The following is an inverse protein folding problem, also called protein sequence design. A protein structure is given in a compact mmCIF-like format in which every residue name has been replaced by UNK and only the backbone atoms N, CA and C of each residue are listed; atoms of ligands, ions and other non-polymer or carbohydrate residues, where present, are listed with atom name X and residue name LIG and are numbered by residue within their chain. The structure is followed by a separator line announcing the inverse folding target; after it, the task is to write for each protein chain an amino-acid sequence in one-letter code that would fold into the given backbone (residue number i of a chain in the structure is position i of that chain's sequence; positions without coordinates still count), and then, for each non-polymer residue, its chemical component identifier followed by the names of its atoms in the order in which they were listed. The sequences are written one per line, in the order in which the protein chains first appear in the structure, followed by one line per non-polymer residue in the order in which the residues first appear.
data_IF_318251791936
#
_entry.id   IF_318251791936
#
_cell.length_a   1.000
_cell.length_b   1.000
_cell.length_c   1.000
_cell.angle_alpha   90.00
_cell.angle_beta   90.00
_cell.angle_gamma   90.00
#
_symmetry.space_group_name_H-M   'P 1'
#
loop_
_entity.id
_entity.type
_entity.pdbx_description
1 polymer ?
#
# COMPACT_ATOMS: atom_id res chain seq x y z
N UNK A 1 6.42 17.61 11.34
CA UNK A 1 7.33 16.52 11.56
C UNK A 1 7.73 15.68 10.56
N UNK A 2 9.44 15.26 9.83
CA UNK A 2 9.43 14.10 9.30
C UNK A 2 9.57 12.94 10.38
N UNK A 3 8.63 12.16 9.50
CA UNK A 3 8.86 10.90 10.25
C UNK A 3 10.10 9.99 9.81
N UNK A 4 11.23 10.32 10.56
CA UNK A 4 12.55 9.65 10.16
C UNK A 4 12.05 7.78 10.65
N UNK A 5 12.50 6.87 9.78
CA UNK A 5 12.40 5.72 10.05
C UNK A 5 13.58 5.23 11.16
N UNK A 6 12.84 4.93 12.51
CA UNK A 6 13.90 4.24 13.48
C UNK A 6 14.08 2.89 13.55
N UNK A 7 14.81 2.85 12.87
CA UNK A 7 14.92 0.95 11.96
C UNK A 7 15.36 0.22 13.22
N UNK A 8 16.46 0.97 14.61
CA UNK A 8 16.33 -0.12 15.91
C UNK A 8 15.02 -0.70 16.47
N UNK A 9 13.95 0.22 16.35
CA UNK A 9 12.80 0.33 16.73
C UNK A 9 11.74 -1.13 16.16
N UNK A 10 12.03 -1.05 15.03
CA UNK A 10 11.74 -2.24 13.65
C UNK A 10 12.20 -3.25 13.53
N UNK A 11 13.29 -3.46 14.45
CA UNK A 11 13.54 -4.47 14.35
C UNK A 11 14.92 -5.23 12.93
N UNK A 12 15.00 -4.19 12.17
CA UNK A 12 15.56 -4.04 11.01
C UNK A 12 16.95 -3.05 11.37
N UNK A 13 18.54 -4.13 11.47
CA UNK A 13 19.45 -3.48 11.31
C UNK A 13 20.25 -3.38 9.89
N UNK A 14 20.86 -2.41 9.29
CA UNK A 14 21.68 -2.52 7.99
C UNK A 14 22.30 -2.99 7.42
N UNK A 15 22.87 -4.27 9.07
CA UNK A 15 23.62 -5.24 8.85
C UNK A 15 23.29 -6.07 8.15
N UNK A 16 21.96 -6.53 8.37
CA UNK A 16 21.25 -7.80 7.71
C UNK A 16 20.54 -7.67 6.60
N UNK A 17 20.86 -6.01 6.02
CA UNK A 17 20.61 -5.93 4.49
C UNK A 17 22.29 -5.81 3.72
N UNK A 18 21.31 -7.26 2.97
CA UNK A 18 22.84 -7.49 1.51
C UNK A 18 22.55 -6.14 0.84
N UNK A 19 24.20 -4.91 0.83
CA UNK A 19 24.00 -3.89 0.12
C UNK A 19 23.75 -4.22 -1.53
N UNK A 20 24.11 -5.53 -2.15
CA UNK A 20 23.58 -5.98 -3.19
C UNK A 20 22.78 -5.99 -3.62
N UNK A 21 21.62 -5.62 -2.79
CA UNK A 21 19.88 -5.58 -2.52
C UNK A 21 19.62 -4.52 -2.86
N UNK A 22 20.18 -3.16 -2.02
CA UNK A 22 19.87 -2.21 -1.91
C UNK A 22 20.01 -1.06 -3.35
N UNK A 23 18.65 -1.39 -4.13
CA UNK A 23 18.13 -0.49 -5.11
C UNK A 23 18.54 1.26 -4.65
N UNK A 24 19.12 1.97 -5.24
CA UNK A 24 19.01 3.37 -4.76
C UNK A 24 17.37 3.80 -5.44
N UNK A 25 16.57 4.48 -4.36
CA UNK A 25 15.25 5.05 -5.01
C UNK A 25 15.14 6.36 -4.98
N UNK A 26 15.14 7.24 -6.40
CA UNK A 26 14.88 8.25 -6.38
C UNK A 26 13.67 9.26 -5.81
N UNK A 27 14.01 10.25 -4.60
CA UNK A 27 12.85 10.60 -4.29
C UNK A 27 12.37 11.99 -4.52
N UNK A 28 11.26 12.03 -4.88
CA UNK A 28 10.59 13.26 -5.15
C UNK A 28 9.89 14.36 -4.06
N UNK A 29 10.36 15.27 -3.66
CA UNK A 29 10.07 16.18 -2.75
C UNK A 29 8.71 17.23 -3.42
N UNK A 30 7.33 16.81 -3.16
CA UNK A 30 6.53 17.83 -3.47
C UNK A 30 5.82 18.67 -2.29
N UNK A 31 5.82 20.03 -2.92
CA UNK A 31 5.52 20.46 -1.42
C UNK A 31 4.21 21.68 -2.22
N UNK A 32 3.72 21.67 -3.74
CA UNK A 32 2.63 21.97 -4.40
C UNK A 32 1.78 21.15 -5.63
N UNK A 33 0.81 21.21 -5.99
CA UNK A 33 0.69 20.56 -6.91
C UNK A 33 1.30 20.93 -8.24
N UNK A 34 1.68 22.31 -8.54
CA UNK A 34 2.61 22.50 -9.60
C UNK A 34 3.65 21.93 -9.70
N UNK A 35 3.95 20.86 -8.83
CA UNK A 35 5.61 20.51 -8.69
C UNK A 35 5.46 19.25 -9.43
N UNK A 36 4.67 19.34 -9.61
CA UNK A 36 4.29 17.67 -10.19
C UNK A 36 4.38 17.95 -12.02
N UNK A 37 5.45 17.65 -12.69
CA UNK A 37 5.37 18.43 -13.71
C UNK A 37 5.78 17.12 -14.76
N UNK A 38 5.04 17.34 -15.91
CA UNK A 38 5.51 16.29 -16.87
C UNK A 38 6.86 15.98 -17.09
N UNK A 39 8.11 17.15 -17.04
CA UNK A 39 9.56 16.46 -16.74
C UNK A 39 9.67 15.51 -15.65
N UNK A 40 9.17 15.76 -14.58
CA UNK A 40 9.11 14.95 -13.21
C UNK A 40 8.74 13.64 -13.64
N UNK A 41 7.38 13.59 -14.08
CA UNK A 41 6.79 11.97 -14.64
C UNK A 41 7.48 11.41 -15.51
N UNK A 42 7.53 12.18 -16.70
CA UNK A 42 8.34 11.49 -17.67
C UNK A 42 10.07 11.19 -16.88
N UNK A 43 10.45 11.62 -16.12
CA UNK A 43 11.81 10.98 -15.17
C UNK A 43 11.11 10.23 -14.38
N UNK A 44 10.18 9.72 -13.62
CA UNK A 44 9.68 8.71 -13.19
C UNK A 44 9.64 7.52 -13.56
N UNK A 45 8.91 8.04 -14.58
CA UNK A 45 8.71 6.25 -15.57
C UNK A 45 10.00 5.97 -16.45
N UNK A 46 11.06 6.29 -15.81
CA UNK A 46 12.45 5.67 -16.85
C UNK A 46 12.76 5.31 -15.45
N UNK A 47 12.87 4.93 -14.08
CA UNK A 47 13.17 4.73 -13.03
C UNK A 47 12.97 3.34 -13.08
N UNK A 48 13.22 2.46 -11.87
CA UNK A 48 13.00 0.39 -11.38
C UNK A 48 11.50 1.18 -10.52
N UNK A 49 12.17 2.01 -9.51
CA UNK A 49 11.32 2.75 -8.49
C UNK A 49 11.55 4.31 -8.05
N UNK A 50 10.55 4.73 -8.00
CA UNK A 50 10.69 5.88 -7.30
C UNK A 50 9.43 6.26 -6.24
N UNK A 51 9.98 7.52 -5.41
CA UNK A 51 8.89 7.53 -4.41
C UNK A 51 8.29 9.15 -4.45
N UNK A 52 7.14 9.42 -4.47
CA UNK A 52 6.87 10.92 -4.49
C UNK A 52 6.02 11.41 -3.10
N UNK A 53 7.40 11.79 -2.42
CA UNK A 53 6.77 12.16 -1.51
C UNK A 53 5.86 13.27 -1.08
N UNK A 54 5.03 13.60 0.24
CA UNK A 54 3.79 14.59 0.51
C UNK A 54 2.50 14.49 -0.57
N UNK A 55 2.55 13.26 -1.82
CA UNK A 55 1.51 13.65 -2.63
C UNK A 55 0.57 13.53 -1.92
N UNK A 56 -0.26 12.72 -1.18
CA UNK A 56 -1.43 13.31 -0.82
C UNK A 56 -1.83 14.55 -0.13
N UNK A 57 -0.61 15.03 0.64
CA UNK A 57 -0.44 16.58 0.70
C UNK A 57 -1.13 17.46 -0.12
N UNK A 58 0.22 17.35 -0.99
CA UNK A 58 -0.46 18.07 -2.20
C UNK A 58 -1.58 18.18 -3.34
N UNK A 59 -2.05 16.65 -3.70
CA UNK A 59 -3.07 16.81 -4.36
C UNK A 59 -4.83 16.76 -3.54
N UNK A 60 -4.23 16.53 -2.18
CA UNK A 60 -5.57 17.15 -1.23
C UNK A 60 -6.38 16.09 -1.29
N UNK A 61 -5.82 14.51 -1.38
CA UNK A 61 -6.61 13.47 -1.57
C UNK A 61 -7.43 13.33 -0.64
N UNK A 62 -8.27 13.00 -0.85
CA UNK A 62 -9.92 12.65 0.29
C UNK A 62 -9.62 11.10 1.04
N UNK A 63 -8.50 11.03 1.87
CA UNK A 63 -8.25 9.90 2.70
C UNK A 63 -9.80 9.01 3.02
N UNK A 64 -11.13 9.84 3.65
CA UNK A 64 -11.87 9.55 4.26
C UNK A 64 -12.77 8.67 3.49
N UNK A 65 -12.25 8.75 2.10
CA UNK A 65 -13.24 7.98 0.76
C UNK A 65 -12.82 6.31 0.93
N UNK A 66 -11.13 6.38 1.38
CA UNK A 66 -10.33 5.04 1.36
C UNK A 66 -10.60 4.63 2.99
N UNK A 67 -11.69 5.10 4.12
CA UNK A 67 -11.60 4.20 4.80
C UNK A 67 -12.17 3.24 5.04
N UNK A 68 -11.64 1.68 5.83
CA UNK A 68 -12.08 0.67 5.33
C UNK A 68 -13.80 0.49 6.29
N UNK A 69 -13.83 1.45 7.09
CA UNK A 69 -14.89 1.24 7.65
C UNK A 69 -15.99 1.63 6.88
N UNK A 70 -15.64 2.79 6.03
CA UNK A 70 -17.53 3.06 4.70
C UNK A 70 -16.77 2.24 3.91
N UNK A 71 -15.93 1.37 3.80
CA UNK A 71 -16.16 0.42 2.43
C UNK A 71 -17.26 -0.58 2.74
N UNK A 72 -16.90 -1.20 4.05
CA UNK A 72 -18.19 -1.77 4.45
C UNK A 72 -19.63 -1.44 4.92
N UNK A 73 -19.65 -0.17 4.50
CA UNK A 73 -20.98 0.14 4.27
C UNK A 73 -21.64 0.24 3.25
N UNK A 74 -20.83 0.90 2.32
CA UNK A 74 -21.24 1.15 0.55
C UNK A 74 -20.61 -0.03 -0.38
N UNK A 75 -19.77 -1.00 0.19
CA UNK A 75 -19.85 -2.23 -0.35
C UNK A 75 -19.86 -3.99 0.20
N UNK A 76 -21.36 -3.87 1.03
CA UNK A 76 -20.88 -5.21 2.14
C UNK A 76 -20.53 -6.55 1.25
N UNK A 77 -21.10 -6.34 -0.21
CA UNK A 77 -21.04 -8.34 -0.62
C UNK A 77 -19.53 -8.13 -1.18
N UNK A 78 -18.94 -7.05 -0.74
CA UNK A 78 -17.41 -7.23 -2.02
C UNK A 78 -16.48 -8.16 -1.78
N UNK A 79 -15.67 -8.81 -2.22
CA UNK A 79 -14.87 -9.92 -1.75
C UNK A 79 -13.39 -9.46 -1.92
N UNK A 80 -12.45 -10.11 -1.18
CA UNK A 80 -11.45 -9.72 -1.07
C UNK A 80 -10.16 -11.33 -0.97
N UNK A 81 -9.07 -11.15 -2.14
CA UNK A 81 -8.36 -12.22 -1.67
C UNK A 81 -7.56 -12.32 -0.73
N UNK A 82 -7.83 -12.93 0.12
CA UNK A 82 -6.43 -13.21 1.28
C UNK A 82 -5.19 -14.36 0.89
N UNK A 83 -4.39 -13.83 1.47
CA UNK A 83 -3.00 -14.64 1.34
C UNK A 83 -2.49 -15.13 2.92
N UNK A 84 -2.40 -16.37 2.78
CA UNK A 84 -2.26 -16.59 4.52
C UNK A 84 -0.35 -17.32 4.35
N UNK A 85 -0.12 -16.38 4.97
CA UNK A 85 1.56 -16.74 5.50
C UNK A 85 2.06 -16.61 6.75
N UNK A 86 3.48 -17.08 6.83
CA UNK A 86 4.26 -16.47 7.67
C UNK A 86 4.79 -14.92 8.07
N UNK A 87 4.32 -14.51 9.29
CA UNK A 87 4.84 -13.10 9.45
C UNK A 87 6.07 -12.93 9.33
N UNK A 88 7.11 -13.58 9.67
CA UNK A 88 8.27 -13.81 9.82
C UNK A 88 9.14 -13.52 7.99
N UNK A 89 9.51 -12.34 8.19
CA UNK A 89 10.12 -11.39 6.49
C UNK A 89 11.47 -12.19 6.79
N UNK A 90 12.37 -12.12 7.71
CA UNK A 90 13.69 -12.84 7.73
C UNK A 90 14.26 -13.42 6.47
N UNK A 91 13.10 -14.37 5.68
CA UNK A 91 13.61 -15.21 4.43
C UNK A 91 12.81 -14.49 2.99
N UNK A 92 13.00 -14.30 2.36
CA UNK A 92 12.72 -13.74 0.99
C UNK A 92 12.06 -15.30 0.10
N UNK A 93 12.04 -16.47 1.31
CA UNK A 93 11.11 -18.08 0.81
C UNK A 93 9.86 -17.62 0.63
N UNK A 94 9.54 -18.16 -1.08
CA UNK A 94 8.47 -18.17 -1.20
C UNK A 94 7.49 -19.32 -0.38
N UNK A 95 6.93 -18.94 0.77
CA UNK A 95 6.12 -19.36 1.22
C UNK A 95 4.77 -20.20 0.31
N UNK A 96 4.41 -21.37 0.65
CA UNK A 96 3.17 -21.68 -0.02
C UNK A 96 2.32 -20.43 0.22
N UNK A 97 1.58 -20.19 -0.83
CA UNK A 97 0.35 -19.09 -0.32
C UNK A 97 -0.79 -19.95 -0.71
N UNK A 98 -1.49 -20.07 0.68
CA UNK A 98 -3.30 -20.57 0.16
C UNK A 98 -3.80 -19.09 0.14
N UNK A 99 -4.51 -19.28 -1.45
CA UNK A 99 -5.42 -18.42 -1.67
C UNK A 99 -6.89 -18.34 -1.15
N UNK A 100 -7.15 -17.87 -0.17
CA UNK A 100 -8.62 -17.71 0.21
C UNK A 100 -9.57 -16.83 -0.61
N UNK A 101 -10.62 -16.49 -0.35
CA UNK A 101 -11.40 -15.27 -1.04
C UNK A 101 -12.60 -15.28 0.14
N UNK A 102 -12.56 -13.73 0.50
CA UNK A 102 -13.16 -13.65 2.31
C UNK A 102 -14.31 -12.47 1.56
N UNK A 103 -15.46 -12.85 2.40
CA UNK A 103 -15.93 -11.37 2.29
C UNK A 103 -15.32 -9.99 2.72
N UNK A 104 -14.99 -8.87 2.11
CA UNK A 104 -14.56 -7.94 2.39
C UNK A 104 -14.91 -7.25 3.82
N UNK A 105 -15.75 -7.54 4.40
CA UNK A 105 -16.98 -7.40 5.68
C UNK A 105 -16.16 -7.86 6.61
N UNK A 106 -15.81 -9.32 6.35
CA UNK A 106 -15.24 -10.62 7.42
C UNK A 106 -13.80 -10.68 7.39
N UNK A 107 -13.22 -9.64 6.72
CA UNK A 107 -11.82 -9.55 6.53
C UNK A 107 -11.63 -8.00 7.71
N UNK A 108 -12.11 -7.22 7.25
CA UNK A 108 -12.01 -6.11 8.34
C UNK A 108 -12.77 -6.38 9.46
N UNK A 109 -13.70 -7.46 9.81
CA UNK A 109 -13.53 -7.99 11.19
C UNK A 109 -12.39 -8.91 11.96
N UNK A 110 -11.91 -9.17 11.07
CA UNK A 110 -10.31 -10.03 11.29
C UNK A 110 -9.26 -9.00 11.35
N UNK A 111 -9.29 -7.70 10.67
CA UNK A 111 -8.39 -6.70 11.22
C UNK A 111 -8.22 -6.30 12.11
N UNK A 112 -9.21 -5.98 12.76
CA UNK A 112 -9.59 -4.95 14.00
C UNK A 112 -9.94 -6.10 15.39
N UNK A 113 -9.80 -7.75 15.09
CA UNK A 113 -9.23 -8.57 16.37
C UNK A 113 -7.91 -8.21 16.36
N UNK A 114 -6.99 -7.23 17.20
CA UNK A 114 -5.55 -7.45 17.47
C UNK A 114 -4.85 -8.45 17.87
N UNK A 115 -5.97 -9.38 18.17
CA UNK A 115 -4.85 -10.73 18.22
C UNK A 115 -4.98 -11.71 17.56
N UNK A 116 -4.53 -11.72 16.32
CA UNK A 116 -4.16 -12.51 15.74
C UNK A 116 -2.80 -13.13 15.79
N UNK A 117 -2.85 -13.95 16.88
CA UNK A 117 -1.78 -15.15 16.68
C UNK A 117 -3.27 -16.12 16.46
N UNK A 118 -3.57 -16.74 15.20
CA UNK A 118 -4.31 -18.21 14.95
C UNK A 118 -3.25 -19.03 15.45
N UNK A 119 -3.72 -20.04 15.83
CA UNK A 119 -2.30 -21.17 17.34
C UNK A 119 -1.48 -21.86 16.31
N UNK A 120 -1.18 -20.79 14.60
CA UNK A 120 -0.11 -21.59 14.00
C UNK A 120 1.12 -20.41 13.73
N UNK A 121 0.73 -19.31 14.42
CA UNK A 121 1.31 -17.84 14.45
C UNK A 121 1.35 -16.73 12.58
N UNK A 122 0.42 -17.76 11.94
CA UNK A 122 0.20 -16.96 10.41
C UNK A 122 -0.47 -16.10 10.52
N UNK A 123 -0.29 -14.86 9.52
CA UNK A 123 -0.92 -14.49 8.88
C UNK A 123 -1.96 -14.25 7.60
N UNK A 124 -3.24 -13.18 7.67
CA UNK A 124 -4.20 -13.33 6.55
C UNK A 124 -3.85 -12.01 6.15
N UNK A 125 -3.63 -11.92 4.80
CA UNK A 125 -3.29 -10.34 4.16
C UNK A 125 -4.36 -10.66 3.11
N UNK A 126 -4.79 -9.03 3.32
CA UNK A 126 -6.12 -9.07 2.18
C UNK A 126 -5.08 -8.13 0.51
N UNK A 127 -5.14 -8.67 -0.15
CA UNK A 127 -4.63 -8.31 -1.29
C UNK A 127 -5.91 -8.25 -2.79
N UNK A 128 -5.47 -7.80 -3.86
CA UNK A 128 -6.40 -7.71 -5.02
C UNK A 128 -7.86 -6.87 -4.48
N UNK A 129 -8.46 -6.12 -3.78
CA UNK A 129 -9.41 -5.83 -3.96
C UNK A 129 -9.64 -4.50 -5.11
N UNK A 130 -10.49 -5.54 -6.02
CA UNK A 130 -11.38 -4.75 -6.87
C UNK A 130 -12.03 -3.79 -6.66
N UNK A 131 -11.57 -1.95 -6.69
CA UNK A 131 -12.32 -0.84 -6.50
C UNK A 131 -12.66 -0.07 -7.79
N UNK A 132 -13.36 -1.05 -8.89
CA UNK A 132 -13.56 -0.40 -10.18
C UNK A 132 -14.79 0.18 -10.08
N UNK A 133 -15.84 -0.32 -9.53
CA UNK A 133 -16.82 -0.22 -9.41
C UNK A 133 -17.08 0.77 -8.35
N UNK A 134 -16.59 1.62 -7.92
CA UNK A 134 -16.36 2.12 -6.38
C UNK A 134 -15.94 3.61 -7.10
N UNK A 135 -17.39 4.15 -7.50
CA UNK A 135 -17.21 5.47 -8.27
C UNK A 135 -16.26 6.84 -7.77
N UNK A 136 -16.97 6.99 -6.53
CA UNK A 136 -16.16 7.91 -6.02
C UNK A 136 -15.06 7.87 -5.18
N UNK A 137 -14.68 6.55 -4.80
CA UNK A 137 -13.09 6.31 -4.89
C UNK A 137 -12.01 6.69 -6.45
N UNK A 138 -13.03 6.19 -7.40
CA UNK A 138 -12.30 5.96 -8.63
C UNK A 138 -11.89 7.39 -9.34
N UNK A 139 -13.20 8.53 -9.42
CA UNK A 139 -13.78 9.68 -9.40
C UNK A 139 -11.93 10.34 -8.52
N UNK A 140 -12.05 10.25 -7.36
CA UNK A 140 -10.78 10.71 -6.70
C UNK A 140 -9.30 10.51 -7.17
N UNK A 141 -9.14 9.12 -7.28
CA UNK A 141 -8.16 8.86 -8.55
C UNK A 141 -7.65 9.64 -9.03
N UNK A 142 -8.77 9.31 -10.34
CA UNK A 142 -8.90 10.11 -11.63
C UNK A 142 -8.48 11.51 -11.98
N UNK A 143 -9.14 12.21 -10.65
CA UNK A 143 -9.40 13.45 -10.79
C UNK A 143 -8.09 14.21 -9.87
N UNK A 144 -7.17 13.24 -9.42
CA UNK A 144 -5.75 13.80 -8.48
C UNK A 144 -4.78 13.40 -9.00
N UNK A 145 -4.50 12.46 -9.82
CA UNK A 145 -2.99 11.76 -9.82
C UNK A 145 -2.87 11.81 -11.68
N UNK A 146 -1.93 12.33 -11.88
CA UNK A 146 -1.38 12.32 -13.25
C UNK A 146 -2.07 11.25 -13.94
N UNK A 147 -2.58 10.89 -15.21
CA UNK A 147 -3.22 9.66 -16.08
C UNK A 147 -1.99 8.97 -15.86
N UNK A 148 -0.57 9.07 -16.38
CA UNK A 148 0.49 8.68 -16.64
C UNK A 148 0.83 7.51 -14.98
N UNK A 149 0.77 8.24 -14.40
CA UNK A 149 0.81 7.80 -13.14
C UNK A 149 -0.07 6.89 -12.43
N UNK A 150 -1.31 6.63 -13.09
CA UNK A 150 -2.41 5.47 -12.76
C UNK A 150 -2.05 4.46 -13.32
N UNK A 151 -1.68 3.91 -14.53
CA UNK A 151 -1.26 2.86 -15.43
C UNK A 151 -0.04 2.38 -15.29
N UNK A 152 1.02 2.74 -14.76
CA UNK A 152 2.27 2.45 -14.71
C UNK A 152 2.49 1.01 -14.39
#
# INVERSE_FOLDING_TARGET
TSLKLNMKEDGVSLEDLDPNYLIPVKVYEVSTISDITPAMISDILKQDVSVIRNFSKVTRFNKDLFDPEKFIKSYPNDFIDIVVQDPDIKTFNRTKHDKERWRLADYLKYQKKQDVKDGDGMIKFGVNLDIGHWSAQVDELVSKVPEELLFC
#
